data_IF_002854744091
#
_entry.id   IF_002854744091
#
_cell.length_a   1.000
_cell.length_b   1.000
_cell.length_c   1.000
_cell.angle_alpha   90.00
_cell.angle_beta   90.00
_cell.angle_gamma   90.00
#
_symmetry.space_group_name_H-M   'P 1'
#
loop_
_entity.id
_entity.type
_entity.pdbx_description
1 polymer ?
#
# COMPACT_ATOMS: atom_id res chain seq x y z
N UNK A 1 5.07 -0.41 19.17
CA UNK A 1 4.18 -0.71 20.39
C UNK A 1 4.70 -1.78 21.46
N UNK A 2 5.68 -2.70 20.76
CA UNK A 2 6.17 -3.78 21.74
C UNK A 2 7.02 -2.75 22.49
N UNK A 3 8.33 -2.01 22.24
CA UNK A 3 9.21 -1.74 23.39
C UNK A 3 8.82 -0.47 24.17
N UNK A 4 7.77 0.10 24.08
CA UNK A 4 6.76 0.97 24.66
C UNK A 4 5.91 -0.22 26.12
N UNK A 5 5.51 -1.08 25.68
CA UNK A 5 4.89 -2.00 26.41
C UNK A 5 5.62 -2.30 27.19
N UNK A 6 7.11 -2.96 26.68
CA UNK A 6 8.38 -3.27 28.15
C UNK A 6 8.20 -2.24 29.25
N UNK A 7 8.45 -0.77 28.39
CA UNK A 7 9.16 0.00 29.23
C UNK A 7 7.81 0.49 30.48
N UNK A 8 6.56 0.46 29.58
CA UNK A 8 5.46 0.91 30.58
C UNK A 8 5.16 -0.53 31.61
N UNK A 9 5.37 -1.55 31.28
CA UNK A 9 5.27 -2.70 32.56
C UNK A 9 6.20 -2.31 34.03
N UNK A 10 7.61 -1.69 33.39
CA UNK A 10 8.13 -1.73 34.72
C UNK A 10 7.39 -0.44 35.91
N UNK A 11 6.44 0.20 35.28
CA UNK A 11 5.63 1.26 35.76
C UNK A 11 4.32 0.91 36.48
N UNK A 12 3.30 -0.37 35.36
CA UNK A 12 2.32 -1.33 35.51
C UNK A 12 2.45 -2.25 35.62
N UNK A 13 2.89 -2.85 36.56
CA UNK A 13 3.12 -4.38 36.89
C UNK A 13 1.80 -5.59 36.23
N UNK A 14 0.82 -5.00 36.66
CA UNK A 14 -0.26 -5.82 36.08
C UNK A 14 -0.90 -5.46 34.37
N UNK A 15 -0.12 -4.69 33.67
CA UNK A 15 -0.13 -4.46 32.34
C UNK A 15 -0.29 -5.27 31.40
N UNK A 16 -1.33 -6.01 30.63
CA UNK A 16 -1.65 -7.04 29.84
C UNK A 16 -1.47 -6.09 28.38
N UNK A 17 0.05 -6.34 27.91
CA UNK A 17 -0.35 -5.37 26.29
C UNK A 17 -0.42 -6.84 25.31
N UNK A 18 -1.57 -5.96 24.49
CA UNK A 18 -1.60 -7.10 23.32
C UNK A 18 -1.32 -6.03 22.03
N UNK A 19 -0.71 -6.90 20.96
CA UNK A 19 -0.61 -6.33 19.51
C UNK A 19 -1.94 -6.41 18.95
N UNK A 20 -2.03 -5.44 18.30
CA UNK A 20 -3.45 -5.39 17.79
C UNK A 20 -3.23 -5.52 16.39
N UNK A 21 -3.92 -6.81 16.37
CA UNK A 21 -3.79 -7.66 14.69
C UNK A 21 -3.55 -6.84 13.63
N UNK A 22 -4.55 -5.87 13.34
CA UNK A 22 -4.27 -5.10 12.27
C UNK A 22 -3.20 -3.78 12.01
N UNK A 23 -2.25 -3.78 13.26
CA UNK A 23 -1.39 -3.15 13.25
C UNK A 23 -0.20 -4.26 12.49
N UNK A 24 -0.05 -5.23 13.12
CA UNK A 24 0.59 -6.33 12.25
C UNK A 24 0.77 -6.47 11.12
N UNK A 25 -0.42 -6.32 10.34
CA UNK A 25 -0.77 -6.61 8.92
C UNK A 25 -0.23 -5.30 8.16
N UNK A 26 -0.69 -4.04 8.95
CA UNK A 26 0.22 -3.08 8.24
C UNK A 26 1.58 -3.22 8.83
N UNK A 27 2.19 -3.44 9.14
CA UNK A 27 4.02 -3.88 9.29
C UNK A 27 3.96 -4.66 8.41
N UNK A 28 3.49 -5.53 8.52
CA UNK A 28 3.92 -6.62 7.54
C UNK A 28 4.12 -6.34 5.82
N UNK A 29 2.80 -5.79 5.77
CA UNK A 29 2.26 -4.66 4.54
C UNK A 29 3.39 -4.36 4.05
N UNK A 30 4.19 -3.14 4.45
CA UNK A 30 4.87 -2.42 4.83
C UNK A 30 6.37 -3.30 4.44
N UNK A 31 6.93 -4.08 5.23
CA UNK A 31 8.57 -5.02 4.94
C UNK A 31 7.94 -5.47 3.77
N UNK A 32 7.20 -6.19 2.98
CA UNK A 32 6.88 -6.75 1.66
C UNK A 32 7.29 -5.39 0.84
N UNK A 33 6.71 -4.46 0.47
CA UNK A 33 6.95 -3.20 -0.32
C UNK A 33 8.31 -3.34 0.30
N UNK A 34 8.82 -2.88 1.51
CA UNK A 34 10.38 -2.65 1.65
C UNK A 34 11.23 -3.89 0.63
N UNK A 35 10.70 -4.79 0.66
CA UNK A 35 11.79 -5.93 0.11
C UNK A 35 11.83 -5.98 -1.54
N UNK A 36 10.34 -5.27 -2.55
CA UNK A 36 10.30 -4.85 -3.39
C UNK A 36 10.40 -3.72 -4.08
N UNK A 37 11.52 -3.16 -3.87
CA UNK A 37 11.92 -1.50 -4.26
C UNK A 37 11.63 -1.22 -5.63
N UNK A 38 11.75 -1.78 -6.96
CA UNK A 38 11.42 -2.00 -8.08
C UNK A 38 9.64 -1.76 -8.41
N UNK A 39 9.29 -2.41 -7.50
CA UNK A 39 7.15 -2.61 -8.02
C UNK A 39 7.01 -1.36 -6.65
N UNK A 40 8.27 -0.93 -6.06
CA UNK A 40 7.41 0.17 -5.43
C UNK A 40 7.84 1.01 -6.23
N UNK A 41 8.45 1.35 -7.01
CA UNK A 41 9.13 2.54 -7.80
C UNK A 41 8.08 2.63 -8.94
N UNK A 42 7.17 1.42 -9.16
CA UNK A 42 6.13 0.87 -10.88
C UNK A 42 5.02 1.65 -9.86
N UNK A 43 4.95 1.35 -8.55
CA UNK A 43 3.02 1.89 -8.31
C UNK A 43 3.18 3.18 -8.00
N UNK A 44 4.29 3.56 -7.46
CA UNK A 44 4.49 5.32 -7.49
C UNK A 44 4.10 6.26 -8.76
N UNK A 45 4.87 5.66 -9.72
CA UNK A 45 5.08 5.87 -11.02
C UNK A 45 3.68 5.84 -11.45
N UNK A 46 2.90 4.86 -11.29
CA UNK A 46 1.59 4.72 -11.94
C UNK A 46 0.89 5.65 -11.45
N UNK A 47 0.83 6.01 -9.90
CA UNK A 47 0.11 7.27 -9.22
C UNK A 47 0.48 8.81 -9.67
N UNK A 48 1.63 8.76 -9.75
CA UNK A 48 2.03 10.12 -10.27
C UNK A 48 1.65 10.32 -11.41
N UNK A 49 1.21 9.24 -12.64
CA UNK A 49 1.04 9.29 -14.33
C UNK A 49 -0.55 10.07 -13.88
N UNK A 50 -1.62 9.01 -13.12
CA UNK A 50 -3.12 9.78 -13.28
C UNK A 50 -3.33 10.71 -12.59
N UNK A 51 -1.46 11.02 -11.71
CA UNK A 51 -2.41 12.41 -10.45
C UNK A 51 -2.60 13.62 -11.07
N UNK A 52 -3.97 13.99 -10.84
CA UNK A 52 -4.35 15.28 -11.39
C UNK A 52 -3.97 15.61 -13.06
N UNK A 53 -4.75 14.59 -13.85
CA UNK A 53 -4.26 14.50 -15.36
C UNK A 53 -5.26 13.72 -15.91
N UNK A 54 -6.43 14.66 -16.10
CA UNK A 54 -7.36 13.93 -16.33
C UNK A 54 -7.48 13.52 -18.30
N UNK A 55 -6.85 14.36 -18.44
CA UNK A 55 -6.47 13.71 -20.67
C UNK A 55 -5.77 12.07 -20.06
N UNK A 56 -5.18 12.07 -19.07
CA UNK A 56 -4.51 10.75 -19.09
C UNK A 56 -5.48 9.84 -18.83
N UNK A 57 -6.44 10.09 -17.99
CA UNK A 57 -7.61 9.33 -17.68
C UNK A 57 -8.52 8.86 -18.62
N UNK A 58 -8.95 9.83 -19.68
CA UNK A 58 -9.55 9.60 -20.70
C UNK A 58 -8.93 8.88 -21.39
N UNK A 59 -7.71 8.91 -22.61
CA UNK A 59 -7.28 8.16 -22.90
C UNK A 59 -6.80 6.56 -22.26
N UNK A 60 -6.71 6.76 -21.13
CA UNK A 60 -6.58 5.49 -20.13
C UNK A 60 -7.96 4.39 -20.12
N UNK A 61 -9.46 5.21 -19.86
CA UNK A 61 -10.57 4.85 -20.23
C UNK A 61 -10.75 4.40 -22.08
N UNK A 62 -10.12 5.10 -22.93
CA UNK A 62 -10.44 4.13 -24.06
C UNK A 62 -9.58 3.24 -24.56
N UNK A 63 -8.36 2.97 -24.00
CA UNK A 63 -7.60 1.74 -23.92
C UNK A 63 -8.19 0.58 -23.41
N UNK A 64 -8.67 0.84 -21.83
CA UNK A 64 -8.68 0.00 -20.77
C UNK A 64 -10.50 -0.06 -20.54
N UNK A 65 -11.43 0.04 -21.35
CA UNK A 65 -12.96 0.84 -21.23
C UNK A 65 -13.18 0.00 -19.60
N UNK A 66 -13.03 -1.71 -19.61
CA UNK A 66 -13.46 -2.03 -18.50
C UNK A 66 -12.95 -2.46 -17.02
N UNK A 67 -11.80 -1.35 -17.17
CA UNK A 67 -10.34 -1.86 -15.90
C UNK A 67 -11.01 -0.59 -15.20
N UNK A 68 -11.02 -0.69 -13.82
CA UNK A 68 -11.35 0.50 -12.92
C UNK A 68 -9.73 1.24 -13.71
N UNK A 69 -9.69 2.89 -12.61
CA UNK A 69 -8.67 3.13 -12.88
C UNK A 69 -8.09 2.93 -11.54
N UNK A 70 -6.46 2.81 -11.86
CA UNK A 70 -5.36 1.87 -10.68
C UNK A 70 -5.61 2.71 -9.19
N UNK A 71 -5.67 1.65 -8.00
CA UNK A 71 -5.80 2.03 -7.30
C UNK A 71 -4.79 2.96 -6.52
N UNK A 72 -5.01 3.78 -6.05
CA UNK A 72 -4.34 4.82 -5.08
C UNK A 72 -3.54 4.56 -3.80
N UNK A 73 -2.61 4.16 -3.83
CA UNK A 73 -2.10 3.51 -2.61
C UNK A 73 -1.78 4.58 -1.85
N UNK A 74 -2.15 4.35 -0.11
CA UNK A 74 -1.80 5.22 0.83
C UNK A 74 -1.22 4.67 1.95
N UNK A 75 -0.03 5.45 2.32
CA UNK A 75 0.93 5.14 3.24
C UNK A 75 0.29 4.68 4.53
N UNK A 76 -0.64 5.21 4.99
CA UNK A 76 -1.29 5.02 6.66
C UNK A 76 -2.24 3.78 6.47
N UNK A 77 -2.93 3.34 5.14
CA UNK A 77 -3.84 2.39 4.97
C UNK A 77 -2.83 1.56 4.47
N UNK A 78 -3.64 0.24 4.84
CA UNK A 78 -3.35 -1.33 4.97
C UNK A 78 -3.66 -1.69 4.24
N UNK A 79 -2.53 -2.41 3.20
CA UNK A 79 -2.75 -3.47 2.40
C UNK A 79 -3.40 -2.68 1.22
N UNK A 80 -3.75 -1.35 0.70
CA UNK A 80 -3.59 -0.49 -0.46
C UNK A 80 -2.76 -0.35 -1.32
N UNK A 81 -1.69 -0.71 -0.89
CA UNK A 81 0.22 -1.37 -1.22
C UNK A 81 -0.07 -2.34 -2.36
N UNK A 82 -0.40 -3.02 -1.61
CA UNK A 82 -0.61 -4.68 -1.81
C UNK A 82 -1.30 -4.45 -3.06
N UNK A 83 -2.70 -4.29 -3.26
CA UNK A 83 -3.89 -4.29 -3.89
C UNK A 83 -3.31 -3.37 -5.43
N UNK A 84 -2.62 -2.28 -5.02
CA UNK A 84 -1.77 -1.43 -5.99
C UNK A 84 -1.21 -2.87 -6.78
N UNK A 85 0.06 -3.61 -5.85
CA UNK A 85 1.21 -4.02 -6.63
C UNK A 85 0.07 -5.22 -7.42
N UNK A 86 -0.98 -5.98 -7.15
CA UNK A 86 -1.51 -7.16 -7.53
C UNK A 86 -2.41 -5.91 -8.81
N UNK A 87 -2.59 -5.11 -9.15
CA UNK A 87 -3.62 -4.43 -9.96
C UNK A 87 -2.40 -4.28 -11.03
N UNK A 88 -0.58 -3.68 -10.62
CA UNK A 88 0.17 -3.27 -11.83
C UNK A 88 0.23 -5.09 -12.56
N UNK A 89 0.47 -6.14 -11.73
CA UNK A 89 0.46 -7.28 -12.30
C UNK A 89 -0.27 -7.96 -13.17
N UNK A 90 -1.29 -7.50 -12.45
CA UNK A 90 -3.20 -8.23 -13.62
C UNK A 90 -2.78 -7.30 -14.91
N UNK A 91 -2.84 -6.08 -14.98
CA UNK A 91 -2.70 -4.87 -16.01
C UNK A 91 -1.05 -4.83 -16.67
N UNK A 92 -0.31 -5.44 -16.33
CA UNK A 92 0.96 -4.54 -16.54
C UNK A 92 1.71 -4.30 -18.07
N UNK A 93 0.97 -5.45 -18.77
CA UNK A 93 1.09 -5.02 -20.31
C UNK A 93 0.27 -4.43 -21.32
N UNK A 94 -0.99 -3.94 -20.58
CA UNK A 94 -1.72 -2.75 -20.75
C UNK A 94 -0.86 -0.99 -20.11
N UNK A 95 -0.59 -1.82 -19.37
CA UNK A 95 0.27 -0.53 -18.55
C UNK A 95 1.47 0.17 -18.82
N UNK A 96 2.65 -0.57 -19.84
CA UNK A 96 3.83 -0.44 -20.51
C UNK A 96 3.81 0.72 -21.73
#
# INVERSE_FOLDING_TARGET
>A
MIKAGKTLNVFFPNMIHISCLAHMIHASSKKVREMYPNVNTLVSNLKKVFLKAPQRVDVYKEIMPSVPLPPEPVLTRWGTWIKAANFCADHFDNLK
#
